data_IF_006569624410
#
_entry.id   IF_006569624410
#
_cell.length_a   1.000
_cell.length_b   1.000
_cell.length_c   1.000
_cell.angle_alpha   90.00
_cell.angle_beta   90.00
_cell.angle_gamma   90.00
#
_symmetry.space_group_name_H-M   'P 1'
#
loop_
_entity.id
_entity.type
_entity.pdbx_description
1 polymer ?
#
# COMPACT_ATOMS: atom_id res chain seq x y z
N UNK A 1 40.20 -21.01 33.94
CA UNK A 1 39.94 -20.25 32.85
C UNK A 1 39.21 -21.40 32.23
N UNK A 2 38.20 -20.72 31.74
CA UNK A 2 37.33 -21.18 30.38
C UNK A 2 35.65 -20.58 30.69
N UNK A 3 35.46 -19.72 30.16
CA UNK A 3 34.09 -19.28 29.58
C UNK A 3 33.96 -19.70 27.65
N UNK A 4 33.13 -20.69 27.27
CA UNK A 4 31.70 -19.67 27.24
C UNK A 4 30.59 -20.67 26.85
N UNK A 5 29.54 -20.24 27.35
CA UNK A 5 28.47 -20.57 26.22
C UNK A 5 27.01 -19.15 26.77
N UNK A 6 27.18 -18.38 25.57
CA UNK A 6 26.09 -17.29 25.25
C UNK A 6 25.27 -18.19 24.72
N UNK A 7 24.06 -18.26 25.19
CA UNK A 7 22.81 -19.03 25.12
C UNK A 7 21.85 -18.11 24.16
N UNK A 8 21.82 -17.80 22.72
CA UNK A 8 21.12 -17.09 22.16
C UNK A 8 19.41 -17.13 22.85
N UNK A 9 18.89 -16.02 23.08
CA UNK A 9 17.86 -15.99 23.35
C UNK A 9 17.34 -15.87 22.19
N UNK A 10 16.30 -17.04 21.88
CA UNK A 10 15.19 -16.57 20.99
C UNK A 10 14.78 -15.41 20.92
N UNK A 11 14.37 -14.20 20.70
CA UNK A 11 13.64 -13.13 20.54
C UNK A 11 12.00 -13.97 19.77
N UNK A 12 11.49 -13.58 21.13
CA UNK A 12 9.85 -13.94 20.43
C UNK A 12 9.66 -13.39 19.18
N UNK A 13 9.52 -14.05 17.92
CA UNK A 13 8.86 -13.59 16.96
C UNK A 13 7.78 -12.56 17.36
N UNK A 14 7.90 -11.23 17.41
CA UNK A 14 7.21 -9.98 17.07
C UNK A 14 6.31 -10.07 16.27
N UNK A 15 5.02 -10.68 17.18
CA UNK A 15 3.45 -10.34 16.59
C UNK A 15 3.31 -9.24 15.89
N UNK A 16 3.35 -9.10 15.03
CA UNK A 16 2.74 -8.42 14.14
C UNK A 16 1.59 -7.49 14.36
N UNK A 17 1.31 -6.83 15.45
CA UNK A 17 0.47 -6.50 16.34
C UNK A 17 0.28 -5.05 15.49
N UNK A 18 -1.27 -5.17 14.66
CA UNK A 18 -1.66 -4.16 13.77
C UNK A 18 -1.36 -3.14 14.35
N UNK A 19 -0.35 -2.18 14.05
CA UNK A 19 0.02 -0.60 14.57
C UNK A 19 -0.74 -0.08 14.32
N UNK A 20 -1.47 0.34 15.08
CA UNK A 20 -2.95 1.57 14.76
C UNK A 20 -2.21 2.85 13.97
N UNK A 21 -2.34 2.95 12.92
CA UNK A 21 -2.14 3.71 11.31
C UNK A 21 -1.99 5.41 11.78
N UNK A 22 -0.59 6.22 12.40
CA UNK A 22 -1.08 7.28 12.62
C UNK A 22 -1.96 8.28 11.79
N UNK A 23 -3.05 8.56 12.74
CA UNK A 23 -4.81 8.97 12.22
C UNK A 23 -4.26 10.40 11.71
N UNK A 24 -3.93 10.64 10.24
CA UNK A 24 -4.23 12.08 9.91
C UNK A 24 -5.74 12.07 9.36
N UNK A 25 -6.47 12.94 10.38
CA UNK A 25 -8.03 13.66 10.15
C UNK A 25 -8.38 13.45 8.74
N UNK A 26 -6.98 14.14 8.11
CA UNK A 26 -7.56 14.85 6.74
C UNK A 26 -6.74 14.18 5.57
N UNK A 27 -6.73 13.90 4.42
CA UNK A 27 -5.44 13.21 3.49
C UNK A 27 -5.20 14.85 3.28
N UNK A 28 -4.01 14.80 2.54
CA UNK A 28 -2.87 15.48 2.39
C UNK A 28 -3.22 15.98 0.60
N UNK A 29 -3.64 16.17 0.37
CA UNK A 29 -4.65 16.04 -1.65
C UNK A 29 -3.30 16.58 -2.26
N UNK A 30 -3.22 17.73 -2.16
CA UNK A 30 -1.99 18.75 -2.37
C UNK A 30 -0.25 17.31 -2.39
N UNK A 31 -0.33 16.73 -1.84
CA UNK A 31 1.08 16.21 -1.62
C UNK A 31 1.00 14.73 -2.31
N UNK A 32 -0.53 14.11 -2.17
CA UNK A 32 -0.54 12.81 -3.29
C UNK A 32 -0.54 13.42 -4.54
N UNK A 33 -1.25 14.54 -4.99
CA UNK A 33 -1.53 15.03 -6.73
C UNK A 33 -0.10 15.55 -7.08
N UNK A 34 0.70 16.12 -6.15
CA UNK A 34 1.91 16.44 -6.67
C UNK A 34 3.29 15.05 -7.02
N UNK A 35 3.14 14.14 -6.05
CA UNK A 35 3.57 12.47 -6.43
C UNK A 35 2.98 11.68 -7.42
N UNK A 36 1.46 11.92 -7.88
CA UNK A 36 1.09 11.66 -8.81
C UNK A 36 1.20 12.59 -10.43
N UNK A 37 1.85 13.18 -10.21
CA UNK A 37 2.22 14.03 -11.58
C UNK A 37 3.74 13.54 -11.45
N UNK A 38 4.04 13.45 -10.81
CA UNK A 38 5.91 12.93 -11.07
C UNK A 38 5.73 11.48 -11.49
N UNK A 39 4.65 10.42 -10.71
CA UNK A 39 4.73 8.90 -10.94
C UNK A 39 3.67 9.18 -12.06
N UNK A 40 2.70 9.86 -13.04
CA UNK A 40 1.77 9.67 -14.30
C UNK A 40 2.00 8.49 -14.74
N UNK A 41 3.10 8.54 -15.18
CA UNK A 41 3.50 7.65 -16.71
C UNK A 41 3.46 6.29 -16.48
N UNK A 42 3.81 5.99 -15.31
CA UNK A 42 3.88 4.57 -14.65
C UNK A 42 2.42 4.31 -13.94
N UNK A 43 1.78 5.16 -13.31
CA UNK A 43 0.54 4.74 -12.93
C UNK A 43 -0.49 4.39 -13.72
N UNK A 44 -0.61 5.68 -14.80
CA UNK A 44 -0.98 5.38 -15.57
C UNK A 44 -0.85 4.22 -17.05
N UNK A 45 0.37 4.32 -17.30
CA UNK A 45 0.23 3.19 -18.49
C UNK A 45 0.28 1.42 -17.57
N UNK A 46 0.84 2.03 -16.48
CA UNK A 46 -0.16 0.47 -15.53
C UNK A 46 -1.58 -0.09 -15.54
N UNK A 47 -2.06 0.69 -15.26
CA UNK A 47 -3.66 1.02 -15.51
C UNK A 47 -3.82 0.88 -16.35
N UNK A 48 -3.79 1.39 -17.49
CA UNK A 48 -3.99 1.21 -19.24
C UNK A 48 -3.85 -0.43 -19.76
N UNK A 49 -2.85 -0.95 -18.89
CA UNK A 49 -2.63 -1.76 -19.35
C UNK A 49 -3.24 -3.20 -18.88
N UNK A 50 -3.76 -2.95 -17.61
CA UNK A 50 -4.53 -3.78 -16.27
C UNK A 50 -5.95 -3.69 -17.13
N UNK A 51 -6.46 -2.42 -17.29
CA UNK A 51 -7.44 -2.29 -18.33
C UNK A 51 -7.80 -3.06 -19.50
N UNK A 52 -6.73 -2.95 -20.46
CA UNK A 52 -7.13 -3.50 -21.72
C UNK A 52 -6.95 -5.26 -21.82
N UNK A 53 -5.74 -5.41 -20.51
CA UNK A 53 -5.80 -7.15 -20.32
C UNK A 53 -7.06 -7.51 -19.29
N UNK A 54 -7.34 -6.65 -18.99
CA UNK A 54 -8.44 -7.47 -17.82
C UNK A 54 -7.46 -7.74 -16.74
N UNK A 55 -6.62 -7.77 -16.32
CA UNK A 55 -5.62 -8.19 -15.53
C UNK A 55 -5.64 -7.12 -14.41
N UNK A 56 -5.26 -7.79 -12.83
CA UNK A 56 -4.89 -6.42 -11.85
C UNK A 56 -3.04 -5.83 -12.48
N UNK A 57 -2.91 -4.78 -12.21
CA UNK A 57 -1.67 -4.02 -12.14
C UNK A 57 -0.68 -4.86 -11.67
N UNK A 58 0.52 -4.56 -12.33
CA UNK A 58 2.01 -5.18 -11.91
C UNK A 58 2.23 -4.59 -10.55
N UNK A 59 2.64 -5.68 -9.98
CA UNK A 59 3.90 -5.54 -8.55
C UNK A 59 4.44 -4.18 -8.56
N UNK A 60 5.43 -3.68 -9.58
CA UNK A 60 5.98 -2.31 -9.57
C UNK A 60 4.84 -1.36 -9.49
N UNK A 61 3.78 -0.96 -10.33
CA UNK A 61 2.31 -0.35 -10.44
C UNK A 61 1.99 -0.11 -9.06
N UNK A 62 1.68 -0.98 -8.70
CA UNK A 62 0.99 -1.51 -7.14
C UNK A 62 1.66 -0.74 -5.88
N UNK A 63 3.40 -0.97 -6.24
CA UNK A 63 4.21 -0.30 -5.15
C UNK A 63 3.83 1.65 -6.02
N UNK A 64 3.75 1.43 -6.87
CA UNK A 64 4.32 3.30 -7.55
C UNK A 64 2.97 3.66 -6.70
N UNK A 65 1.55 3.05 -7.17
CA UNK A 65 0.70 3.46 -6.36
C UNK A 65 0.45 3.61 -4.54
N UNK A 66 1.12 2.92 -4.07
CA UNK A 66 0.95 3.30 -2.56
C UNK A 66 1.89 3.86 -2.25
N UNK A 67 2.87 4.70 -3.44
CA UNK A 67 3.95 5.29 -2.64
C UNK A 67 2.97 6.60 -3.11
N UNK A 68 2.21 6.94 -4.03
CA UNK A 68 1.12 8.05 -4.28
C UNK A 68 0.29 8.07 -2.82
N UNK A 69 -0.36 7.67 -2.94
CA UNK A 69 -1.28 7.49 -1.75
C UNK A 69 -1.10 7.66 -0.38
N UNK A 70 0.30 6.89 -0.14
CA UNK A 70 0.47 7.42 1.12
C UNK A 70 1.44 8.64 1.22
N UNK A 71 1.16 9.68 0.50
CA UNK A 71 1.57 11.22 0.44
C UNK A 71 0.72 11.90 1.19
N UNK A 72 -0.46 11.21 0.76
CA UNK A 72 -1.79 11.60 1.39
C UNK A 72 -1.70 11.55 3.12
N UNK A 73 -1.00 10.44 3.54
CA UNK A 73 -1.22 10.21 4.59
C UNK A 73 -0.09 10.52 5.77
N UNK A 74 -0.17 9.48 7.04
CA UNK A 74 1.26 10.09 7.77
C UNK A 74 2.66 9.07 7.23
N UNK A 75 3.71 9.76 7.37
CA UNK A 75 4.73 9.15 6.99
C UNK A 75 5.38 7.44 7.15
N UNK A 76 4.47 7.04 8.44
CA UNK A 76 4.79 5.84 9.03
C UNK A 76 3.19 4.79 8.56
N UNK A 77 2.85 5.33 7.33
CA UNK A 77 1.41 4.17 6.87
C UNK A 77 1.73 3.17 6.66
N UNK A 78 0.68 2.10 6.71
CA UNK A 78 1.12 1.10 5.90
C UNK A 78 1.32 0.78 4.48
N UNK A 79 1.02 2.11 3.70
CA UNK A 79 1.07 2.14 2.42
C UNK A 79 2.56 2.66 1.50
N UNK A 80 3.16 3.44 3.23
CA UNK A 80 4.43 3.43 2.87
C UNK A 80 5.43 2.35 2.81
N UNK A 81 5.21 1.64 3.59
CA UNK A 81 5.58 0.10 3.88
C UNK A 81 6.17 -0.52 2.88
N UNK A 82 4.29 -0.63 2.02
CA UNK A 82 4.43 -1.44 1.19
C UNK A 82 4.92 -0.82 -0.02
N UNK A 83 4.51 0.48 -0.15
CA UNK A 83 5.53 1.18 -1.33
C UNK A 83 7.34 0.67 -1.92
N UNK A 84 7.91 0.39 -0.44
CA UNK A 84 9.24 0.05 -0.67
C UNK A 84 9.37 -1.25 -0.29
N UNK A 85 8.68 -2.13 -0.25
CA UNK A 85 8.79 -3.90 0.47
C UNK A 85 7.89 -4.44 -0.56
N UNK A 86 7.43 -3.62 -1.08
CA UNK A 86 6.11 -4.70 -2.15
C UNK A 86 5.47 -5.68 -1.43
N UNK A 87 5.02 -5.43 0.15
CA UNK A 87 4.39 -6.43 0.84
C UNK A 87 4.45 -6.09 2.47
N UNK A 88 2.83 -6.31 2.47
CA UNK A 88 2.12 -5.89 3.40
C UNK A 88 1.17 -6.60 4.32
N UNK A 89 0.31 -6.14 5.65
CA UNK A 89 -0.46 -6.59 6.04
C UNK A 89 -2.04 -6.22 5.32
N UNK A 90 -2.92 -6.96 4.38
CA UNK A 90 -3.61 -6.56 3.33
C UNK A 90 -4.88 -5.78 4.44
N UNK A 91 -5.06 -6.32 6.17
CA UNK A 91 -6.10 -5.45 6.76
C UNK A 91 -5.48 -4.17 6.83
N UNK A 92 -4.43 -4.09 7.46
CA UNK A 92 -3.82 -2.68 7.33
C UNK A 92 -3.84 -1.56 6.46
N UNK A 93 -3.11 -2.14 4.76
CA UNK A 93 -4.03 -1.37 3.55
C UNK A 93 -5.16 -1.12 3.27
N UNK A 94 -5.54 -1.85 3.53
CA UNK A 94 -7.43 -1.94 3.29
C UNK A 94 -7.88 -0.86 4.01
N UNK A 95 -7.49 -0.90 5.62
CA UNK A 95 -7.95 0.00 6.17
C UNK A 95 -7.56 2.08 5.85
N UNK A 96 -6.31 2.07 5.08
CA UNK A 96 -5.92 3.54 4.75
C UNK A 96 -6.17 3.54 3.30
N UNK A 97 -5.94 2.81 2.42
CA UNK A 97 -7.11 3.43 1.50
C UNK A 97 -8.29 3.30 1.17
N UNK A 98 -8.84 2.62 2.06
CA UNK A 98 -10.92 2.92 2.12
C UNK A 98 -10.83 4.17 3.16
N UNK A 99 -9.52 4.88 3.93
CA UNK A 99 -10.30 6.20 4.69
C UNK A 99 -9.57 7.28 3.42
N UNK A 100 -9.32 6.64 2.31
CA UNK A 100 -8.80 7.74 1.11
C UNK A 100 -10.09 8.08 0.04
N UNK A 101 -10.28 6.32 0.16
CA UNK A 101 -11.85 6.30 -0.60
C UNK A 101 -12.92 7.04 -0.42
N UNK A 102 -13.05 6.71 0.95
CA UNK A 102 -14.45 7.40 1.57
C UNK A 102 -14.58 8.50 1.70
N UNK A 103 -13.13 9.37 1.80
CA UNK A 103 -13.24 10.83 2.09
C UNK A 103 -14.09 11.71 0.56
N UNK A 104 -14.66 13.07 0.89
CA UNK A 104 -16.08 13.15 0.30
C UNK A 104 -15.62 14.18 -0.91
N UNK A 105 -13.75 14.48 -0.60
CA UNK A 105 -13.16 15.42 -1.17
C UNK A 105 -11.72 14.40 -2.15
N UNK A 106 -12.29 13.23 -1.83
CA UNK A 106 -11.65 12.19 -2.96
C UNK A 106 -11.68 12.75 -4.08
N UNK A 107 -10.78 12.72 -5.05
CA UNK A 107 -10.92 13.29 -6.65
C UNK A 107 -11.23 11.88 -7.30
N UNK A 108 -12.38 11.99 -8.17
CA UNK A 108 -12.40 10.54 -8.89
C UNK A 108 -11.26 9.81 -9.67
N UNK A 109 -10.08 10.21 -10.05
CA UNK A 109 -9.03 9.28 -10.24
C UNK A 109 -8.64 8.92 -9.35
N UNK A 110 -8.41 9.39 -8.31
CA UNK A 110 -7.65 8.56 -6.70
C UNK A 110 -8.70 7.01 -6.48
N UNK A 111 -10.23 7.17 -6.57
CA UNK A 111 -10.65 6.26 -6.48
C UNK A 111 -10.79 5.05 -7.23
N UNK A 112 -10.41 5.23 -8.66
CA UNK A 112 -10.11 4.63 -9.52
C UNK A 112 -8.46 3.90 -9.49
N UNK A 113 -6.94 4.67 -8.75
CA UNK A 113 -6.03 4.30 -8.71
C UNK A 113 -5.90 3.46 -7.66
N UNK A 114 -7.46 3.73 -6.38
CA UNK A 114 -8.03 2.81 -5.14
C UNK A 114 -7.72 1.34 -5.41
N UNK A 115 -9.26 1.57 -6.32
CA UNK A 115 -9.86 0.44 -7.32
C UNK A 115 -8.91 -0.56 -7.45
N UNK A 116 -8.01 -0.34 -8.79
CA UNK A 116 -6.69 -1.24 -8.53
C UNK A 116 -5.67 -1.45 -8.28
N UNK A 117 -5.56 -0.83 -7.13
CA UNK A 117 -4.13 -1.25 -5.96
C UNK A 117 -5.03 -2.27 -5.08
N UNK A 118 -6.74 -2.09 -4.67
CA UNK A 118 -7.29 -3.13 -3.73
C UNK A 118 -7.70 -4.22 -4.89
N UNK A 119 -7.84 -4.04 -6.08
CA UNK A 119 -7.66 -5.18 -6.74
C UNK A 119 -6.48 -6.55 -6.88
N UNK A 120 -5.62 -5.79 -6.97
CA UNK A 120 -3.70 -6.55 -6.70
C UNK A 120 -3.75 -6.71 -5.49
N UNK A 121 -4.30 -5.98 -4.90
CA UNK A 121 -3.91 -6.51 -3.37
C UNK A 121 -4.83 -8.37 -2.84
N UNK A 122 -6.04 -8.31 -3.49
CA UNK A 122 -6.83 -9.16 -3.36
C UNK A 122 -6.31 -10.63 -3.99
N UNK A 123 -5.93 -9.86 -5.38
CA UNK A 123 -5.23 -10.99 -5.92
C UNK A 123 -3.85 -11.71 -5.41
N UNK A 124 -3.30 -10.89 -4.70
CA UNK A 124 -1.65 -10.93 -3.95
C UNK A 124 -2.62 -12.09 -3.25
N UNK A 125 -3.30 -11.83 -2.18
CA UNK A 125 -3.41 -12.33 -0.83
C UNK A 125 -4.39 -13.49 -0.67
N UNK A 126 -5.19 -13.17 -1.76
CA UNK A 126 -6.06 -14.79 -1.90
C UNK A 126 -6.19 -15.12 -3.45
N UNK A 127 -5.04 -15.96 -3.95
CA UNK A 127 -4.46 -16.34 -4.99
C UNK A 127 -5.47 -17.03 -6.01
N UNK A 128 -6.59 -17.86 -5.01
CA UNK A 128 -7.75 -18.98 -4.92
C UNK A 128 -8.60 -17.75 -5.75
N UNK A 129 -8.98 -16.88 -5.22
CA UNK A 129 -10.02 -15.91 -5.72
C UNK A 129 -9.94 -15.96 -7.30
N UNK A 130 -9.22 -16.08 -8.21
CA UNK A 130 -9.14 -16.10 -9.27
C UNK A 130 -9.72 -17.13 -10.37
N UNK A 131 -10.59 -17.60 -9.67
CA UNK A 131 -11.19 -18.89 -10.32
C UNK A 131 -12.55 -18.41 -11.19
#
# INVERSE_FOLDING_TARGET
MNNPEHTPATLPTTEHLPRPAPTREVPDWRRLETALIRHSDIVAGGIAYADEHHTGVDQETAQCIAHVLSRSLAPDSALSDYALTGNGDYEALRDEYLTIYHDPEAPAWVREVVDHFGTHLIYQTFPDAST
#
